data_IF_940973444781
#
_entry.id   IF_940973444781
#
_cell.length_a   1.000
_cell.length_b   1.000
_cell.length_c   1.000
_cell.angle_alpha   90.00
_cell.angle_beta   90.00
_cell.angle_gamma   90.00
#
_symmetry.space_group_name_H-M   'P 1'
#
loop_
_entity.id
_entity.type
_entity.pdbx_description
1 polymer ?
#
# COMPACT_ATOMS: atom_id res chain seq x y z
N UNK A 1 2.35 8.40 -16.37
CA UNK A 1 2.56 7.27 -15.47
C UNK A 1 3.03 7.54 -14.31
N UNK A 2 4.51 9.00 -14.53
CA UNK A 2 4.31 9.77 -13.18
C UNK A 2 3.27 10.89 -12.21
N UNK A 3 2.18 10.78 -13.25
CA UNK A 3 0.74 11.55 -12.89
C UNK A 3 0.28 11.10 -12.09
N UNK A 4 0.13 10.37 -12.16
CA UNK A 4 -0.91 8.84 -11.61
C UNK A 4 -0.43 8.56 -9.68
N UNK A 5 0.90 9.09 -9.79
CA UNK A 5 1.90 8.63 -8.61
C UNK A 5 1.52 9.24 -7.50
N UNK A 6 0.31 10.64 -7.81
CA UNK A 6 -0.48 11.32 -6.63
C UNK A 6 -1.17 10.68 -6.05
N UNK A 7 -2.17 9.95 -6.88
CA UNK A 7 -3.10 9.51 -6.27
C UNK A 7 -3.07 8.28 -5.49
N UNK A 8 -1.91 7.34 -6.36
CA UNK A 8 -1.88 6.50 -5.27
C UNK A 8 -1.56 6.71 -3.72
N UNK A 9 -0.50 7.77 -3.84
CA UNK A 9 -0.23 8.25 -2.73
C UNK A 9 -1.32 8.99 -1.70
N UNK A 10 -2.26 9.50 -2.39
CA UNK A 10 -3.50 10.03 -1.39
C UNK A 10 -4.40 8.85 -0.71
N UNK A 11 -4.73 8.17 -2.06
CA UNK A 11 -5.58 7.04 -1.61
C UNK A 11 -5.08 6.09 -0.74
N UNK A 12 -3.52 5.94 -0.70
CA UNK A 12 -2.77 5.41 0.47
C UNK A 12 -2.85 5.98 1.98
N UNK A 13 -2.54 7.35 1.80
CA UNK A 13 -2.83 7.53 2.70
C UNK A 13 -4.46 8.06 3.67
N UNK A 14 -5.75 8.18 3.11
CA UNK A 14 -6.45 7.93 3.41
C UNK A 14 -7.25 6.52 3.61
N UNK A 15 -6.70 5.52 2.76
CA UNK A 15 -6.97 4.22 3.77
C UNK A 15 -6.21 4.06 5.12
N UNK A 16 -4.90 4.11 5.10
CA UNK A 16 -3.75 4.39 6.10
C UNK A 16 -4.73 5.05 7.31
N UNK A 17 -5.23 6.03 7.27
CA UNK A 17 -5.69 6.93 8.26
C UNK A 17 -6.60 6.41 8.77
N UNK A 18 -7.56 5.76 7.98
CA UNK A 18 -9.05 5.25 8.79
C UNK A 18 -8.60 3.80 9.30
N UNK A 19 -7.41 3.10 8.83
CA UNK A 19 -6.64 1.76 9.48
C UNK A 19 -6.39 2.01 10.37
N UNK A 20 -5.70 2.88 10.69
CA UNK A 20 -4.87 3.55 11.94
C UNK A 20 -5.54 3.59 13.27
N UNK A 21 -6.91 4.77 12.62
CA UNK A 21 -8.01 5.22 13.72
C UNK A 21 -8.82 3.60 13.98
N UNK A 22 -8.69 2.88 13.23
CA UNK A 22 -9.88 2.03 13.94
C UNK A 22 -9.12 0.55 14.65
N UNK A 23 -7.81 0.45 13.86
CA UNK A 23 -6.73 -0.77 14.26
C UNK A 23 -5.92 -0.51 15.62
N UNK A 24 -5.39 0.64 15.63
CA UNK A 24 -4.47 1.03 16.24
C UNK A 24 -5.08 1.61 17.93
N UNK A 25 -5.33 2.59 17.05
CA UNK A 25 -6.08 4.21 17.82
C UNK A 25 -7.57 3.92 18.97
N UNK A 26 -8.00 3.01 18.41
CA UNK A 26 -9.30 2.51 18.29
C UNK A 26 -10.55 3.71 18.60
N UNK A 27 -10.24 4.74 17.87
CA UNK A 27 -10.94 6.08 18.32
C UNK A 27 -12.31 6.19 17.74
N UNK A 28 -12.76 5.26 16.36
CA UNK A 28 -13.53 5.20 15.59
C UNK A 28 -15.06 4.15 16.08
N UNK A 29 -15.73 3.61 15.64
CA UNK A 29 -16.55 2.72 15.99
C UNK A 29 -16.95 1.92 15.06
N UNK A 30 -17.25 0.40 15.07
CA UNK A 30 -16.94 -0.44 13.63
C UNK A 30 -18.07 -0.17 12.67
N UNK A 31 -19.06 0.79 12.88
CA UNK A 31 -20.54 1.15 12.00
C UNK A 31 -19.72 2.55 11.56
N UNK A 32 -18.77 3.45 11.91
CA UNK A 32 -18.36 4.33 10.93
C UNK A 32 -17.29 3.86 10.39
N UNK A 33 -16.74 2.95 10.66
CA UNK A 33 -15.69 2.12 9.72
C UNK A 33 -16.16 1.49 8.59
N UNK A 34 -17.48 0.59 8.58
CA UNK A 34 -18.02 -0.31 7.71
C UNK A 34 -18.56 1.35 6.62
N UNK A 35 -18.99 2.01 7.34
CA UNK A 35 -19.32 3.28 6.31
C UNK A 35 -18.46 3.90 5.56
N UNK A 36 -17.13 4.01 6.17
CA UNK A 36 -15.89 4.28 5.72
C UNK A 36 -15.79 3.62 4.07
N UNK A 37 -15.83 2.53 4.61
CA UNK A 37 -15.26 1.50 3.43
C UNK A 37 -16.63 1.47 1.96
N UNK A 38 -18.36 1.46 2.58
CA UNK A 38 -19.12 1.20 1.84
C UNK A 38 -18.77 2.49 0.99
N UNK A 39 -18.93 3.81 1.47
CA UNK A 39 -18.80 4.56 0.50
C UNK A 39 -17.25 4.86 -0.74
N UNK A 40 -16.73 4.05 -0.33
CA UNK A 40 -15.46 4.37 -0.60
C UNK A 40 -14.51 5.31 -0.40
N UNK A 41 -14.37 5.53 0.88
CA UNK A 41 -13.03 6.60 1.33
C UNK A 41 -11.96 5.44 1.66
N UNK A 42 -11.88 4.26 1.70
CA UNK A 42 -11.17 3.21 2.25
C UNK A 42 -10.95 1.90 1.32
N UNK A 43 -10.10 1.70 0.82
CA UNK A 43 -10.10 0.48 0.12
C UNK A 43 -9.63 -0.95 0.80
N UNK A 44 -10.86 -1.43 1.22
CA UNK A 44 -10.86 -3.16 1.37
C UNK A 44 -10.18 -3.88 1.30
N UNK A 45 -9.29 -3.95 0.15
CA UNK A 45 -8.47 -4.56 -0.62
C UNK A 45 -6.87 -4.61 -0.20
N UNK A 46 -7.07 -3.25 0.10
CA UNK A 46 -5.39 -3.10 0.47
C UNK A 46 -5.74 -2.93 1.93
N UNK A 47 -6.76 -2.86 3.27
CA UNK A 47 -6.90 -3.07 4.46
C UNK A 47 -6.84 -4.86 4.70
N UNK A 48 -7.13 -5.43 3.41
CA UNK A 48 -6.95 -7.15 4.02
C UNK A 48 -5.88 -7.31 3.39
N UNK A 49 -5.02 -6.98 2.73
CA UNK A 49 -3.36 -6.79 3.20
C UNK A 49 -2.53 -6.46 3.86
N UNK A 50 -3.07 -5.25 4.46
CA UNK A 50 -2.03 -4.88 5.77
C UNK A 50 -2.00 -6.24 6.67
N UNK A 51 -3.38 -6.51 7.00
CA UNK A 51 -3.34 -7.29 8.75
C UNK A 51 -2.93 -8.95 7.85
N UNK A 52 -2.07 -9.09 6.75
CA UNK A 52 -1.16 -10.48 6.79
C UNK A 52 0.15 -9.56 6.84
N UNK A 53 0.80 -10.66 7.99
CA UNK A 53 2.29 -10.62 8.17
C UNK A 53 3.13 -9.97 6.83
N UNK A 54 3.80 -9.76 6.95
CA UNK A 54 4.74 -9.35 5.55
C UNK A 54 4.19 -7.81 4.80
N UNK A 55 3.00 -7.92 5.21
CA UNK A 55 2.40 -6.99 3.78
C UNK A 55 2.42 -5.35 4.67
N UNK A 56 2.82 -5.61 5.74
CA UNK A 56 2.28 -4.22 6.61
C UNK A 56 2.09 -2.86 6.27
N UNK A 57 3.34 -2.59 5.51
CA UNK A 57 3.77 -1.62 4.94
C UNK A 57 3.24 -1.42 3.57
N UNK A 58 2.45 -2.28 2.32
CA UNK A 58 2.01 -2.21 0.96
C UNK A 58 1.78 -1.08 0.90
N UNK A 59 2.56 -0.65 -0.26
CA UNK A 59 2.21 0.72 -0.96
C UNK A 59 0.56 1.02 -1.78
N UNK A 60 0.64 -0.45 -2.67
CA UNK A 60 -0.82 -0.23 -3.29
C UNK A 60 -0.94 -1.72 -3.86
N UNK A 61 -1.70 -2.24 -4.52
CA UNK A 61 -2.44 -3.16 -5.04
C UNK A 61 -1.51 -4.39 -5.81
N UNK A 62 -1.04 -3.04 -6.96
CA UNK A 62 -0.60 -3.01 -8.81
C UNK A 62 0.52 -3.01 -8.15
N UNK A 63 1.52 -3.49 -6.84
CA UNK A 63 2.89 -3.15 -6.71
C UNK A 63 3.26 -5.09 -6.47
N UNK A 64 2.16 -5.80 -5.90
CA UNK A 64 1.73 -7.41 -6.08
C UNK A 64 1.13 -8.42 -6.65
N UNK A 65 0.76 -7.34 -7.95
CA UNK A 65 0.48 -8.48 -8.72
C UNK A 65 0.94 -8.82 -10.16
N UNK A 66 1.44 -9.61 -10.26
CA UNK A 66 2.14 -10.13 -11.06
C UNK A 66 2.00 -9.98 -12.45
N UNK A 67 0.42 -9.72 -12.48
CA UNK A 67 0.24 -9.93 -14.53
C UNK A 67 0.18 -7.98 -14.63
N UNK A 68 0.81 -7.56 -13.70
CA UNK A 68 0.91 -6.11 -13.98
C UNK A 68 2.43 -5.61 -13.99
N UNK A 69 3.50 -6.84 -14.21
CA UNK A 69 4.75 -6.54 -14.90
C UNK A 69 5.12 -7.35 -15.91
N UNK A 70 5.95 -6.89 -16.18
CA UNK A 70 6.39 -7.74 -17.63
C UNK A 70 7.02 -8.60 -17.32
N UNK A 71 7.66 -9.28 -16.11
CA UNK A 71 8.41 -10.38 -15.57
C UNK A 71 8.00 -10.99 -14.95
N UNK A 72 6.43 -10.76 -14.52
CA UNK A 72 5.27 -11.45 -14.16
C UNK A 72 5.50 -11.98 -12.71
N UNK A 73 6.79 -11.19 -11.96
CA UNK A 73 6.84 -10.91 -10.78
C UNK A 73 6.21 -9.66 -9.84
N UNK A 74 6.71 -10.05 -8.39
CA UNK A 74 6.12 -8.45 -7.64
C UNK A 74 7.37 -7.02 -8.31
N UNK A 75 6.68 -5.84 -8.01
CA UNK A 75 7.37 -4.54 -7.98
C UNK A 75 8.78 -4.77 -6.88
N UNK A 76 9.58 -4.64 -8.08
CA UNK A 76 11.51 -4.16 -7.01
C UNK A 76 10.63 -3.33 -5.69
N UNK A 77 9.54 -2.75 -5.45
CA UNK A 77 9.40 -1.92 -3.83
C UNK A 77 9.20 -3.06 -3.07
N UNK A 78 9.16 -4.11 -3.47
CA UNK A 78 8.86 -5.43 -2.57
C UNK A 78 10.11 -6.11 -2.20
N UNK A 79 11.03 -5.82 -2.93
CA UNK A 79 12.73 -6.40 -2.46
C UNK A 79 13.27 -5.60 -1.05
N UNK A 80 13.17 -6.53 0.20
CA UNK A 80 14.34 -5.46 1.08
C UNK A 80 15.39 -4.92 0.68
N UNK A 81 15.52 -4.12 1.70
CA UNK A 81 16.67 -3.14 0.95
C UNK A 81 18.16 -3.76 1.61
N UNK A 82 17.88 -5.40 2.31
CA UNK A 82 19.10 -5.62 3.00
C UNK A 82 19.88 -6.39 1.64
N UNK A 83 18.80 -6.74 0.40
CA UNK A 83 19.27 -7.67 -1.14
C UNK A 83 18.88 -6.62 -1.65
N UNK A 84 19.42 -5.70 -1.51
CA UNK A 84 19.66 -4.29 -2.97
C UNK A 84 20.85 -3.88 -2.66
N UNK A 85 21.34 -3.46 -3.48
CA UNK A 85 23.07 -3.05 -3.68
C UNK A 85 22.94 -1.37 -2.71
N UNK A 86 23.78 -1.14 -1.96
CA UNK A 86 24.14 -0.04 -1.38
C UNK A 86 24.24 0.91 -2.01
N UNK A 87 23.18 1.94 -1.90
CA UNK A 87 23.33 3.17 -2.91
C UNK A 87 22.05 3.47 -4.31
N UNK A 88 21.55 1.83 -4.33
CA UNK A 88 20.10 1.81 -4.85
C UNK A 88 19.03 2.29 -4.64
N UNK A 89 18.61 3.56 -4.76
CA UNK A 89 17.39 4.12 -4.94
C UNK A 89 16.20 3.66 -5.76
N UNK A 90 15.36 2.93 -4.77
CA UNK A 90 13.75 2.37 -5.27
C UNK A 90 13.11 3.57 -5.93
N UNK A 91 12.99 3.02 -6.37
CA UNK A 91 11.43 4.25 -7.38
C UNK A 91 10.32 3.73 -7.97
N UNK A 92 9.44 3.30 -7.69
CA UNK A 92 8.24 2.28 -8.27
C UNK A 92 7.47 3.27 -9.36
N UNK A 93 7.86 2.40 -10.15
CA UNK A 93 7.24 3.42 -11.72
C UNK A 93 5.58 3.24 -11.67
N UNK A 94 4.83 2.41 -10.40
CA UNK A 94 3.23 2.95 -10.16
C UNK A 94 2.80 3.47 -9.45
N UNK A 95 3.82 3.38 -7.60
CA UNK A 95 2.74 4.80 -7.12
C UNK A 95 4.32 5.52 -6.59
N UNK A 96 5.28 5.43 -7.36
CA UNK A 96 6.54 6.22 -6.42
C UNK A 96 6.94 6.07 -5.33
N UNK A 97 6.39 4.90 -4.54
CA UNK A 97 7.30 4.20 -3.35
C UNK A 97 8.66 3.58 -3.41
N UNK A 98 9.65 4.15 -2.12
CA UNK A 98 10.27 3.73 -1.76
C UNK A 98 10.93 2.53 -1.56
N UNK A 99 10.28 1.86 -1.28
CA UNK A 99 10.25 0.37 -0.75
C UNK A 99 9.49 0.31 0.40
N UNK A 100 8.61 -1.08 0.39
CA UNK A 100 7.42 -0.97 0.84
C UNK A 100 7.56 -2.65 1.89
N UNK A 101 8.68 -2.92 1.80
CA UNK A 101 9.40 -4.41 2.45
C UNK A 101 10.03 -4.54 3.45
N UNK A 102 10.30 -3.22 3.94
CA UNK A 102 11.19 -2.55 5.44
C UNK A 102 12.50 -1.92 4.91
#
# INVERSE_FOLDING_TARGET
MESLRPIFRIHHQKTRYIFDLFYKQKAISRELYEYCIKEGYTDKNLIAKWKKKGYENLCCLQCIQTRDTSSGTNCICWVPKSKLEVGCIIECTHCGCQGCSG
#
